data_IF_955325699233
#
_entry.id   IF_955325699233
#
_cell.length_a   1.000
_cell.length_b   1.000
_cell.length_c   1.000
_cell.angle_alpha   90.00
_cell.angle_beta   90.00
_cell.angle_gamma   90.00
#
_symmetry.space_group_name_H-M   'P 1'
#
loop_
_entity.id
_entity.type
_entity.pdbx_description
1 polymer ?
#
# COMPACT_ATOMS: atom_id res chain seq x y z
N UNK A 1 2.42 10.60 9.19
CA UNK A 1 2.09 9.09 8.14
C UNK A 1 3.17 8.44 8.03
N UNK A 2 2.99 7.58 7.50
CA UNK A 2 3.73 6.50 7.11
C UNK A 2 4.64 6.56 5.82
N UNK A 3 5.76 6.85 5.54
CA UNK A 3 6.93 7.29 4.34
C UNK A 3 6.18 5.56 3.67
N UNK A 4 6.60 6.10 2.06
CA UNK A 4 6.76 5.23 1.36
C UNK A 4 7.23 4.23 1.96
N UNK A 5 8.89 3.93 2.09
CA UNK A 5 9.55 2.94 2.94
C UNK A 5 8.82 2.06 3.61
N UNK A 6 8.35 2.44 4.69
CA UNK A 6 7.33 1.90 5.34
C UNK A 6 6.11 1.31 4.91
N UNK A 7 5.62 1.92 3.95
CA UNK A 7 4.01 1.65 3.24
C UNK A 7 4.70 -0.02 2.27
N UNK A 8 6.14 0.26 1.63
CA UNK A 8 6.56 -0.68 1.25
C UNK A 8 6.54 -2.29 1.65
N UNK A 9 7.14 -2.01 2.92
CA UNK A 9 7.81 -2.90 4.06
C UNK A 9 6.38 -3.71 4.47
N UNK A 10 5.71 -2.97 5.07
CA UNK A 10 4.44 -3.18 5.89
C UNK A 10 3.63 -3.99 4.41
N UNK A 11 3.64 -3.81 3.24
CA UNK A 11 2.85 -4.53 1.77
C UNK A 11 3.81 -5.62 2.18
N UNK A 12 5.30 -5.80 2.10
CA UNK A 12 5.88 -7.32 1.68
C UNK A 12 5.39 -8.15 2.98
N UNK A 13 5.01 -7.76 3.78
CA UNK A 13 4.59 -9.00 4.63
C UNK A 13 2.49 -9.11 4.70
N UNK A 14 1.98 -8.77 3.50
CA UNK A 14 0.68 -8.84 3.58
C UNK A 14 0.40 -9.26 2.17
N UNK A 15 -0.63 -9.90 1.96
CA UNK A 15 -1.35 -10.36 0.68
C UNK A 15 -2.05 -9.31 -0.19
N UNK A 16 -1.15 -8.76 -0.91
CA UNK A 16 -1.46 -7.42 -2.19
C UNK A 16 -2.98 -7.74 -2.20
N UNK A 17 -3.78 -8.73 -2.56
CA UNK A 17 -5.25 -8.68 -3.08
C UNK A 17 -6.16 -8.68 -1.99
N UNK A 18 -5.71 -8.80 -0.59
CA UNK A 18 -6.18 -8.54 0.54
C UNK A 18 -6.51 -7.38 0.72
N UNK A 19 -5.19 -6.84 0.81
CA UNK A 19 -4.75 -4.96 0.76
C UNK A 19 -5.55 -4.38 0.09
N UNK A 20 -5.46 -4.59 -1.37
CA UNK A 20 -6.72 -4.04 -2.48
C UNK A 20 -8.02 -4.19 -2.04
N UNK A 21 -8.31 -5.44 -2.03
CA UNK A 21 -9.76 -5.27 -1.77
C UNK A 21 -10.08 -4.00 -0.70
N UNK A 22 -9.67 -4.58 0.45
CA UNK A 22 -9.88 -3.42 1.85
C UNK A 22 -9.70 -2.54 1.57
N UNK A 23 -8.86 -1.44 1.01
CA UNK A 23 -8.54 -0.35 0.49
C UNK A 23 -9.36 0.20 -0.32
N UNK A 24 -9.85 -1.01 -1.43
CA UNK A 24 -10.60 -0.31 -3.04
C UNK A 24 -9.65 0.27 -3.83
N UNK A 25 -8.46 -0.55 -3.77
CA UNK A 25 -7.26 -0.27 -4.64
C UNK A 25 -6.96 -1.14 -5.60
N UNK A 26 -6.72 -0.96 -6.78
CA UNK A 26 -6.41 -1.92 -7.65
C UNK A 26 -4.93 -2.83 -7.11
N UNK A 27 -5.10 -4.18 -7.63
CA UNK A 27 -4.91 -5.26 -7.36
C UNK A 27 -3.23 -4.63 -7.87
N UNK A 28 -3.00 -4.21 -9.16
CA UNK A 28 -1.72 -4.16 -9.61
C UNK A 28 -1.43 -3.07 -9.34
N UNK A 29 -1.99 -1.99 -8.83
CA UNK A 29 -1.90 -0.82 -7.98
C UNK A 29 -1.08 -0.85 -6.32
N UNK A 30 -1.26 -1.75 -5.81
CA UNK A 30 -0.90 -1.79 -4.91
C UNK A 30 0.48 -2.79 -5.08
N UNK A 31 0.42 -4.08 -5.64
CA UNK A 31 1.65 -4.82 -6.08
C UNK A 31 3.17 -3.77 -6.50
N UNK A 32 2.52 -2.88 -7.30
CA UNK A 32 3.08 -2.08 -7.83
C UNK A 32 3.95 -1.31 -6.72
N UNK A 33 3.37 -0.46 -5.88
CA UNK A 33 3.88 0.21 -4.83
C UNK A 33 4.60 -1.35 -4.11
N UNK A 34 4.31 -2.45 -4.33
CA UNK A 34 5.39 -3.15 -2.80
C UNK A 34 6.39 -3.90 -3.50
N UNK A 35 6.62 -4.02 -5.12
CA UNK A 35 7.44 -4.57 -5.74
C UNK A 35 8.73 -3.50 -6.82
N UNK A 36 8.27 -2.07 -7.13
CA UNK A 36 9.08 -1.39 -7.73
C UNK A 36 9.32 -0.25 -6.96
N UNK A 37 10.35 -0.15 -6.78
CA UNK A 37 11.30 1.20 -6.35
C UNK A 37 10.99 2.38 -6.46
N UNK A 38 10.84 2.33 -7.73
CA UNK A 38 10.70 3.47 -8.62
C UNK A 38 9.46 3.84 -8.29
N UNK A 39 8.18 3.33 -8.23
CA UNK A 39 6.79 3.43 -8.26
C UNK A 39 6.68 5.05 -7.22
N UNK A 40 5.60 5.57 -8.09
CA UNK A 40 5.35 6.86 -7.50
C UNK A 40 3.81 7.27 -7.67
N UNK A 41 3.18 6.62 -6.32
CA UNK A 41 1.43 6.87 -5.92
C UNK A 41 1.03 8.23 -5.70
N UNK A 42 0.02 8.02 -6.25
CA UNK A 42 -0.33 9.56 -5.74
C UNK A 42 -0.85 9.57 -4.47
N UNK A 43 -0.93 10.79 -3.86
CA UNK A 43 -1.47 11.25 -2.56
C UNK A 43 -2.81 10.11 -2.08
N UNK A 44 -3.75 10.08 -2.88
CA UNK A 44 -4.93 9.68 -2.55
C UNK A 44 -4.43 7.71 -2.49
N UNK A 45 -3.80 7.12 -3.36
CA UNK A 45 -3.10 5.92 -2.83
C UNK A 45 -2.34 5.95 -1.77
N UNK A 46 -1.28 6.51 -1.31
CA UNK A 46 -0.56 6.48 0.09
C UNK A 46 -1.65 7.00 1.10
N UNK A 47 -2.40 7.28 0.74
CA UNK A 47 -3.33 7.98 2.20
C UNK A 47 -4.34 6.92 2.46
N UNK A 48 -4.91 5.87 1.57
CA UNK A 48 -5.66 4.80 1.61
C UNK A 48 -4.81 3.31 2.40
N UNK A 49 -3.58 3.27 1.77
CA UNK A 49 -3.23 2.63 2.40
C UNK A 49 -2.11 2.66 3.62
N UNK A 50 -2.00 3.96 4.34
CA UNK A 50 -1.48 4.71 5.43
C UNK A 50 -2.65 4.46 6.24
N UNK A 51 -4.18 4.86 6.12
CA UNK A 51 -5.08 4.54 7.00
C UNK A 51 -5.36 2.87 6.97
N UNK A 52 -5.23 2.06 6.12
CA UNK A 52 -5.26 1.00 6.18
C UNK A 52 -4.49 -0.03 7.09
N UNK A 53 -3.13 0.47 7.18
CA UNK A 53 -1.91 -0.50 7.46
C UNK A 53 -1.78 0.29 9.12
N UNK A 54 -2.43 1.48 9.54
CA UNK A 54 -1.96 2.32 10.78
C UNK A 54 -3.48 1.53 11.60
N UNK A 55 -4.45 1.25 10.46
CA UNK A 55 -5.40 0.78 11.44
C UNK A 55 -5.47 -0.76 11.78
N UNK A 56 -5.08 -1.30 11.20
CA UNK A 56 -4.73 -3.03 11.44
C UNK A 56 -3.41 -3.26 12.15
N UNK A 57 -3.07 -2.28 13.17
CA UNK A 57 -2.24 -1.96 13.92
C UNK A 57 -2.43 -2.69 15.28
#
# INVERSE_FOLDING_TARGET
MMTLNQIRAALADRRADKVASATGLHYNTVRDIRDNENANPTWRVLKALNDYLTQQG
#
